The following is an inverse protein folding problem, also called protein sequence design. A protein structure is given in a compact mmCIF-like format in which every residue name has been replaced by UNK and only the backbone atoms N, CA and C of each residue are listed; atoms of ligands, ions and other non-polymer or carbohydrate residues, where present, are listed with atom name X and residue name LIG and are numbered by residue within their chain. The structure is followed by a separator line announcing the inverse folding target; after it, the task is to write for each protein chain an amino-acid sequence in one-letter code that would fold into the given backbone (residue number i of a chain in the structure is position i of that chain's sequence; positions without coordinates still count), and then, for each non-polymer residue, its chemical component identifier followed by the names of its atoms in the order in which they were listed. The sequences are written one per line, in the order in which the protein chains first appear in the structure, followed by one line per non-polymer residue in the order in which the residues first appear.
data_IF_216566837283
#
_entry.id   IF_216566837283
#
_cell.length_a   1.000
_cell.length_b   1.000
_cell.length_c   1.000
_cell.angle_alpha   90.00
_cell.angle_beta   90.00
_cell.angle_gamma   90.00
#
_symmetry.space_group_name_H-M   'P 1'
#
loop_
_entity.id
_entity.type
_entity.pdbx_description
1 polymer ?
#
# COMPACT_ATOMS: atom_id res chain seq x y z
N UNK A 1 12.35 21.50 -4.05
CA UNK A 1 11.55 20.33 -3.33
C UNK A 1 10.60 20.61 -2.69
N UNK A 2 9.26 19.82 -3.20
CA UNK A 2 8.29 19.55 -2.60
C UNK A 2 8.64 18.59 -1.23
N UNK A 3 7.50 19.36 -0.12
CA UNK A 3 7.57 19.47 0.74
C UNK A 3 6.05 19.20 1.96
N UNK A 4 5.89 18.25 2.66
CA UNK A 4 4.35 18.28 2.89
C UNK A 4 4.96 18.65 4.71
N UNK A 5 3.98 19.39 5.33
CA UNK A 5 4.61 19.64 6.89
C UNK A 5 2.49 19.65 7.39
N UNK A 6 2.41 18.52 8.34
CA UNK A 6 1.01 18.76 8.75
C UNK A 6 0.68 17.42 9.69
N UNK A 7 -0.27 16.90 10.20
CA UNK A 7 -0.81 15.57 10.52
C UNK A 7 -0.71 14.12 9.81
N UNK A 8 -0.74 13.03 10.42
CA UNK A 8 -1.09 11.89 9.44
C UNK A 8 -1.93 11.86 8.79
N UNK A 9 -3.27 12.72 9.19
CA UNK A 9 -4.99 12.83 8.81
C UNK A 9 -5.10 13.48 7.49
N UNK A 10 -4.09 14.50 7.65
CA UNK A 10 -4.06 15.83 6.66
C UNK A 10 -3.16 15.11 5.13
N UNK A 11 -1.89 14.23 5.82
CA UNK A 11 -1.43 13.71 4.78
C UNK A 11 -1.86 12.78 3.72
N UNK A 12 -2.92 11.67 4.54
CA UNK A 12 -3.83 10.73 3.83
C UNK A 12 -4.73 11.56 3.36
N UNK A 13 -5.46 12.41 3.41
CA UNK A 13 -6.34 13.64 2.99
C UNK A 13 -5.76 13.88 1.59
N UNK A 14 -4.70 14.38 1.58
CA UNK A 14 -3.84 15.08 0.79
C UNK A 14 -3.03 14.07 -0.54
N UNK A 15 -2.61 13.46 -0.14
CA UNK A 15 -1.92 12.56 -0.38
C UNK A 15 -2.31 10.76 -0.89
N UNK A 16 -3.75 10.34 -0.10
CA UNK A 16 -3.87 8.75 0.05
C UNK A 16 -4.51 8.60 -1.39
N UNK A 17 -4.67 9.61 -2.60
CA UNK A 17 -5.38 9.34 -3.47
C UNK A 17 -4.06 8.98 -4.51
N UNK A 18 -3.16 9.63 -4.58
CA UNK A 18 -2.03 9.15 -4.97
C UNK A 18 -1.03 7.82 -4.78
N UNK A 19 -1.00 7.81 -3.62
CA UNK A 19 -0.46 6.73 -2.67
C UNK A 19 -1.61 4.82 -3.23
N UNK A 20 -2.88 5.31 -3.36
CA UNK A 20 -4.05 4.49 -3.76
C UNK A 20 -3.37 4.18 -5.18
N UNK A 21 -3.35 5.06 -6.12
CA UNK A 21 -2.99 4.81 -7.70
C UNK A 21 -1.79 4.37 -8.03
N UNK A 22 -0.83 4.80 -7.24
CA UNK A 22 0.38 4.26 -7.86
C UNK A 22 0.63 2.77 -7.06
N UNK A 23 -0.13 1.88 -5.86
CA UNK A 23 -0.35 0.53 -5.45
C UNK A 23 -1.05 -0.09 -6.86
N UNK A 24 -2.26 0.84 -7.32
CA UNK A 24 -2.92 -0.22 -8.03
C UNK A 24 -2.51 -0.17 -9.79
N UNK A 25 -1.56 0.70 -9.92
CA UNK A 25 -0.93 0.25 -11.27
C UNK A 25 0.29 -0.58 -10.95
N UNK A 26 1.26 -1.03 -9.90
CA UNK A 26 2.50 -1.75 -9.42
C UNK A 26 1.94 -2.96 -9.41
N UNK A 27 0.65 -3.05 -8.44
CA UNK A 27 -0.21 -4.47 -8.21
C UNK A 27 -1.00 -4.88 -9.70
N UNK A 28 -1.35 -4.23 -10.80
CA UNK A 28 -1.56 -4.62 -12.03
C UNK A 28 -0.66 -4.94 -13.14
N UNK A 29 0.76 -4.44 -13.04
CA UNK A 29 1.50 -5.02 -13.60
C UNK A 29 2.55 -6.21 -12.67
N UNK A 30 2.45 -6.72 -11.62
CA UNK A 30 2.57 -7.84 -10.89
C UNK A 30 1.77 -8.73 -10.88
N UNK A 31 0.32 -8.52 -11.16
CA UNK A 31 -0.46 -10.15 -11.79
C UNK A 31 -0.24 -10.44 -12.89
N UNK A 32 0.06 -9.63 -14.15
CA UNK A 32 0.17 -9.53 -15.07
C UNK A 32 1.78 -10.76 -15.22
N UNK A 33 2.81 -9.81 -14.84
CA UNK A 33 4.45 -10.36 -14.78
C UNK A 33 4.26 -11.94 -13.97
N UNK A 34 3.45 -12.24 -12.95
CA UNK A 34 3.38 -13.27 -11.81
C UNK A 34 2.07 -14.25 -12.72
N UNK A 35 2.29 -14.48 -13.93
CA UNK A 35 1.03 -15.30 -14.48
C UNK A 35 -0.11 -15.12 -14.46
N UNK A 36 -0.32 -14.33 -13.10
CA UNK A 36 -1.70 -14.61 -12.61
C UNK A 36 -2.50 -13.73 -13.55
N UNK A 37 -2.43 -13.29 -15.28
CA UNK A 37 -3.01 -12.85 -15.75
C UNK A 37 -4.20 -14.46 -16.66
N UNK A 38 -3.90 -15.67 -15.89
CA UNK A 38 -4.37 -16.95 -16.21
C UNK A 38 -5.58 -17.00 -15.53
N UNK A 39 -5.96 -15.81 -14.31
CA UNK A 39 -6.83 -16.66 -13.54
C UNK A 39 -6.53 -17.10 -12.63
N UNK A 40 -5.29 -17.88 -12.12
CA UNK A 40 -5.03 -19.12 -10.90
C UNK A 40 -5.30 -17.74 -9.58
N UNK A 41 -5.86 -18.22 -8.66
CA UNK A 41 -6.13 -17.97 -7.53
C UNK A 41 -4.94 -18.06 -6.33
N UNK A 42 -3.89 -17.52 -6.14
CA UNK A 42 -2.86 -17.70 -4.74
C UNK A 42 -3.51 -18.78 -4.26
N UNK A 43 -4.62 -19.01 -3.28
CA UNK A 43 -5.21 -19.57 -2.41
C UNK A 43 -5.69 -21.06 -2.60
N UNK A 44 -7.18 -20.45 -3.05
CA UNK A 44 -7.91 -22.18 -3.82
C UNK A 44 -7.23 -22.29 -4.77
N UNK A 45 -6.44 -21.90 -5.26
CA UNK A 45 -5.47 -22.77 -6.81
C UNK A 45 -6.51 -22.72 -8.10
N UNK A 46 -7.57 -22.49 -7.92
CA UNK A 46 -8.26 -22.50 -8.76
C UNK A 46 -8.62 -21.32 -9.69
N UNK A 47 -8.88 -21.63 -11.20
CA UNK A 47 -8.51 -20.17 -12.52
C UNK A 47 -10.31 -19.78 -12.27
N UNK A 48 -9.68 -18.80 -11.72
CA UNK A 48 -11.03 -17.85 -11.53
C UNK A 48 -10.88 -16.04 -12.04
N UNK A 49 -11.86 -15.47 -12.72
CA UNK A 49 -11.66 -14.03 -13.16
C UNK A 49 -12.93 -13.30 -12.73
N UNK A 50 -13.21 -12.02 -12.62
CA UNK A 50 -11.67 -11.45 -12.08
C UNK A 50 -10.79 -11.98 -10.97
N UNK A 51 -9.89 -11.74 -10.79
CA UNK A 51 -8.60 -11.65 -9.59
C UNK A 51 -8.33 -10.28 -8.72
N UNK A 52 -8.26 -10.14 -7.88
CA UNK A 52 -8.21 -8.77 -6.85
C UNK A 52 -7.04 -9.21 -6.46
N UNK A 53 -6.54 -8.21 -5.63
CA UNK A 53 -5.74 -7.73 -4.58
C UNK A 53 -5.67 -7.34 -3.23
N UNK A 54 -5.60 -8.48 -2.70
CA UNK A 54 -6.15 -8.16 -1.11
C UNK A 54 -4.67 -7.87 -0.32
N UNK A 55 -4.91 -6.74 0.14
CA UNK A 55 -3.56 -6.30 1.08
C UNK A 55 -3.41 -6.97 2.36
N UNK A 56 -1.90 -7.44 2.61
CA UNK A 56 -1.15 -8.92 3.77
C UNK A 56 -1.64 -7.11 4.73
N UNK A 57 -0.93 -6.27 4.27
CA UNK A 57 -0.63 -4.99 5.45
C UNK A 57 -1.52 -3.55 4.95
N UNK A 58 -2.62 -3.20 5.49
CA UNK A 58 -3.06 -1.95 5.00
C UNK A 58 -2.36 -1.01 4.90
N UNK A 59 -2.88 -0.31 3.81
CA UNK A 59 -1.95 0.92 2.81
C UNK A 59 -1.96 1.68 3.84
N UNK A 60 -2.79 2.32 4.99
CA UNK A 60 -3.20 2.99 5.84
C UNK A 60 -1.74 3.05 6.82
N UNK A 61 -1.44 1.53 7.13
CA UNK A 61 -0.73 0.95 8.30
C UNK A 61 0.91 1.44 7.92
N UNK A 62 0.72 1.14 6.75
CA UNK A 62 2.24 0.99 5.83
C UNK A 62 2.84 2.88 5.37
N UNK A 63 2.23 3.45 5.24
CA UNK A 63 2.04 4.83 5.67
C UNK A 63 2.04 5.71 6.80
N UNK A 64 1.49 4.64 7.51
CA UNK A 64 1.74 5.40 9.06
C UNK A 64 3.17 5.05 9.26
N UNK A 65 4.11 3.85 9.04
CA UNK A 65 5.00 3.53 9.56
C UNK A 65 5.94 4.25 8.55
N UNK A 66 6.36 4.43 7.82
CA UNK A 66 7.00 5.28 6.70
C UNK A 66 6.86 6.39 7.34
N UNK A 67 5.78 7.00 7.73
CA UNK A 67 5.87 8.65 8.37
C UNK A 67 6.95 8.83 9.79
N UNK A 68 6.30 7.85 10.66
CA UNK A 68 6.79 7.59 11.84
C UNK A 68 8.24 7.31 12.21
N UNK A 69 8.37 6.19 10.84
CA UNK A 69 10.31 5.70 11.22
C UNK A 69 11.03 7.28 10.63
N UNK A 70 10.53 7.92 9.13
CA UNK A 70 11.32 8.60 8.62
C UNK A 70 11.36 10.01 8.14
N UNK A 71 9.80 10.52 9.35
CA UNK A 71 9.40 11.94 9.16
C UNK A 71 8.99 12.83 10.31
N UNK A 72 9.11 11.47 11.46
CA UNK A 72 8.65 12.48 12.81
C UNK A 72 9.27 13.26 13.50
N UNK A 73 9.02 14.39 13.72
CA UNK A 73 9.48 15.80 14.17
C UNK A 73 9.15 15.62 15.76
N UNK A 74 8.15 15.99 16.32
CA UNK A 74 7.69 16.45 17.48
C UNK A 74 6.21 15.59 17.79
N UNK A 75 6.09 15.33 18.78
CA UNK A 75 4.77 15.01 19.52
C UNK A 75 3.63 16.17 20.15
N UNK A 76 3.30 16.90 19.58
CA UNK A 76 2.66 18.19 20.04
C UNK A 76 1.55 17.52 21.84
N UNK A 77 1.69 18.64 22.19
CA UNK A 77 0.68 18.63 23.47
C UNK A 77 -0.64 17.90 22.95
N UNK A 78 -1.03 16.53 23.70
CA UNK A 78 -2.24 15.79 23.48
C UNK A 78 -2.13 14.85 22.16
N UNK A 79 -1.04 14.28 21.99
CA UNK A 79 -0.39 12.95 21.07
C UNK A 79 -0.51 12.89 19.97
N UNK A 80 -0.85 14.26 19.09
CA UNK A 80 -0.93 14.53 17.88
C UNK A 80 0.53 14.62 17.21
N UNK A 81 0.99 14.23 16.32
CA UNK A 81 2.21 13.77 15.60
C UNK A 81 2.46 14.88 14.34
N UNK A 82 3.15 15.96 14.43
CA UNK A 82 3.43 16.26 13.39
C UNK A 82 4.46 15.82 12.36
N UNK A 83 4.36 15.77 11.17
CA UNK A 83 5.75 15.43 10.18
C UNK A 83 6.02 16.32 8.98
N UNK A 84 7.08 16.16 9.00
CA UNK A 84 8.04 16.99 8.11
C UNK A 84 8.85 16.01 6.28
N UNK A 85 7.96 15.81 5.93
CA UNK A 85 7.97 14.55 4.76
C UNK A 85 8.02 15.31 3.59
N UNK A 86 9.50 15.15 2.95
CA UNK A 86 9.92 15.36 2.02
C UNK A 86 9.58 14.33 1.22
N UNK A 87 8.70 14.90 -0.14
CA UNK A 87 7.55 14.06 -0.95
C UNK A 87 8.51 13.08 -1.73
N UNK A 88 9.87 13.41 -2.34
CA UNK A 88 10.33 12.86 -3.10
C UNK A 88 11.05 11.76 -2.46
N UNK A 89 11.44 11.62 -1.14
CA UNK A 89 12.12 10.60 0.02
C UNK A 89 10.50 9.40 -0.07
N UNK A 90 9.70 10.36 0.34
CA UNK A 90 8.49 9.08 0.72
C UNK A 90 8.37 8.53 -0.07
N UNK A 91 8.26 9.10 -1.63
CA UNK A 91 7.37 8.37 -2.85
C UNK A 91 8.58 7.37 -3.22
N UNK A 92 9.71 7.70 -2.95
CA UNK A 92 10.81 6.85 -3.14
C UNK A 92 10.37 5.38 -2.24
N UNK A 93 10.51 5.41 -0.97
CA UNK A 93 10.40 4.53 -0.01
C UNK A 93 8.95 3.55 -0.31
N UNK A 94 8.07 4.22 -0.47
CA UNK A 94 6.33 3.90 -0.81
C UNK A 94 6.68 3.35 -1.83
N UNK A 95 7.40 3.43 -2.87
CA UNK A 95 7.56 2.86 -4.48
C UNK A 95 8.37 1.16 -4.31
N UNK A 96 9.37 1.95 -3.61
CA UNK A 96 10.52 0.37 -3.00
C UNK A 96 9.64 -0.90 -2.44
N UNK A 97 9.00 -0.13 -1.05
CA UNK A 97 8.34 -1.08 -0.52
C UNK A 97 6.87 -1.89 -1.31
N UNK A 98 5.92 -1.41 -2.29
CA UNK A 98 5.74 -1.83 -3.06
C UNK A 98 6.07 -2.22 -4.60
N UNK A 99 7.35 -2.22 -4.65
CA UNK A 99 8.25 -2.90 -5.74
C UNK A 99 7.63 -4.35 -6.51
N UNK A 100 8.33 -4.50 -7.57
CA UNK A 100 7.88 -5.91 -8.24
C UNK A 100 8.07 -7.35 -7.28
N UNK A 101 9.68 -6.97 -6.62
CA UNK A 101 10.28 -7.86 -6.00
C UNK A 101 9.79 -8.36 -4.88
N UNK A 102 9.05 -7.09 -3.90
CA UNK A 102 8.17 -6.85 -2.45
C UNK A 102 7.05 -7.60 -2.30
N UNK A 103 6.35 -7.17 -3.43
CA UNK A 103 4.70 -7.07 -3.55
C UNK A 103 3.97 -8.75 -3.27
N UNK A 104 4.55 -9.61 -3.15
CA UNK A 104 4.47 -10.90 -2.74
C UNK A 104 4.24 -10.94 -1.02
N UNK A 105 4.67 -10.32 -0.50
CA UNK A 105 4.72 -10.03 0.81
C UNK A 105 3.45 -8.81 0.91
N UNK A 106 3.08 -8.31 0.43
CA UNK A 106 2.82 -7.14 0.46
C UNK A 106 1.06 -6.89 0.26
N UNK A 107 0.79 -7.98 -0.80
CA UNK A 107 -0.56 -8.54 -1.68
C UNK A 107 -0.58 -9.72 -1.47
N UNK A 108 -1.58 -10.36 -1.66
CA UNK A 108 -2.57 -11.64 -2.25
C UNK A 108 -3.35 -11.68 -3.13
N UNK A 109 -3.07 -12.08 -4.33
CA UNK A 109 -3.73 -12.26 -5.88
C UNK A 109 -4.79 -13.14 -5.50
N UNK A 110 -5.78 -12.86 -5.24
CA UNK A 110 -7.29 -13.95 -4.68
C UNK A 110 -8.45 -13.63 -5.76
N UNK A 111 -9.06 -14.63 -5.69
CA UNK A 111 -10.45 -14.73 -6.42
C UNK A 111 -11.32 -14.02 -5.84
N UNK A 112 -12.60 -13.41 -5.79
CA UNK A 112 -13.28 -12.49 -5.01
C UNK A 112 -14.00 -13.24 -3.93
N UNK A 113 -14.19 -14.48 -3.65
CA UNK A 113 -14.47 -15.60 -2.91
C UNK A 113 -13.86 -15.33 -1.52
N UNK A 114 -12.74 -16.06 -2.07
CA UNK A 114 -10.91 -16.33 -1.16
C UNK A 114 -10.61 -14.54 -0.65
N UNK A 115 -11.06 -13.61 -1.14
CA UNK A 115 -10.62 -12.06 -0.96
C UNK A 115 -11.97 -12.03 0.21
N UNK A 116 -12.90 -12.27 -0.02
CA UNK A 116 -13.49 -11.63 1.40
C UNK A 116 -14.00 -12.61 2.48
N UNK A 117 -13.26 -14.11 2.22
CA UNK A 117 -12.83 -14.67 3.46
C UNK A 117 -11.69 -13.69 4.14
N UNK A 118 -10.10 -13.46 3.38
CA UNK A 118 -9.75 -13.14 4.06
C UNK A 118 -9.52 -11.56 4.65
N UNK A 119 -10.23 -10.97 4.28
CA UNK A 119 -10.77 -9.64 4.78
C UNK A 119 -11.94 -10.05 5.82
N UNK A 120 -12.45 -11.03 6.26
CA UNK A 120 -12.46 -11.35 7.64
C UNK A 120 -11.97 -11.42 8.73
N UNK A 121 -10.46 -11.52 8.18
CA UNK A 121 -9.74 -12.47 9.64
C UNK A 121 -9.02 -10.75 10.16
#
# INVERSE_FOLDING_TARGET
MATFIGTAEEFKKYLGAWCRNSVQNTTRKYKYNQGHHNGFCQDCKKQKKPLDAAHIESRVDIITEILDSNFKEKTFKGNISSYNVDLTKFKDIFIDIHSIDKLGKVIRVLCKDCHKEYDKK
#
